data_IF_942921951913
#
_entry.id   IF_942921951913
#
_cell.length_a   1.000
_cell.length_b   1.000
_cell.length_c   1.000
_cell.angle_alpha   90.00
_cell.angle_beta   90.00
_cell.angle_gamma   90.00
#
_symmetry.space_group_name_H-M   'P 1'
#
loop_
_entity.id
_entity.type
_entity.pdbx_description
1 polymer ?
#
# COMPACT_ATOMS: atom_id res chain seq x y z
N UNK A 1 -4.77 2.79 -8.82
CA UNK A 1 -5.22 1.30 -8.52
C UNK A 1 -4.12 1.59 -7.48
N UNK A 2 -5.30 0.56 -5.93
CA UNK A 2 -4.45 -0.15 -4.96
C UNK A 2 -3.97 -1.28 -5.22
N UNK A 3 -2.39 -1.15 -4.80
CA UNK A 3 -1.76 -2.66 -4.10
C UNK A 3 -1.79 -3.41 -2.98
N UNK A 4 -1.92 -2.36 -1.82
CA UNK A 4 -2.16 -2.95 -0.47
C UNK A 4 -3.25 -2.00 0.03
N UNK A 5 -4.16 -2.62 1.32
CA UNK A 5 -4.78 -1.99 1.55
C UNK A 5 -5.10 -2.60 3.17
N UNK A 6 -5.23 -1.76 4.46
CA UNK A 6 -5.42 -2.10 5.48
C UNK A 6 -6.06 -1.12 6.27
N UNK A 7 -7.27 -1.15 7.00
CA UNK A 7 -8.12 -0.72 7.61
C UNK A 7 -8.44 -1.07 9.36
N UNK A 8 -8.04 0.14 10.28
CA UNK A 8 -8.63 -0.15 11.62
C UNK A 8 -9.88 -0.03 11.42
N UNK A 9 -10.52 -0.53 12.43
CA UNK A 9 -11.89 -0.88 12.71
C UNK A 9 -12.21 -0.05 14.28
N UNK A 10 -13.29 -0.39 14.94
CA UNK A 10 -13.25 -0.23 16.39
C UNK A 10 -14.37 -1.11 16.34
N UNK A 11 -14.34 -2.40 17.27
CA UNK A 11 -15.35 -3.22 17.81
C UNK A 11 -16.87 -2.95 18.37
N UNK A 12 -17.77 -2.10 17.85
CA UNK A 12 -18.78 -1.81 18.85
C UNK A 12 -20.00 -2.81 18.93
N UNK A 13 -19.91 -3.76 18.33
CA UNK A 13 -20.57 -5.40 18.70
C UNK A 13 -19.39 -6.50 18.90
N UNK A 14 -19.80 -7.04 20.21
CA UNK A 14 -18.71 -7.96 20.84
C UNK A 14 -18.73 -9.13 20.52
N UNK A 15 -20.19 -9.68 20.06
CA UNK A 15 -20.89 -11.37 20.49
C UNK A 15 -20.03 -11.94 19.37
N UNK A 16 -19.65 -11.16 18.18
CA UNK A 16 -18.10 -11.88 17.48
C UNK A 16 -16.76 -11.86 17.25
N UNK A 17 -16.52 -10.78 18.11
CA UNK A 17 -14.81 -10.67 18.24
C UNK A 17 -14.93 -11.81 19.85
N UNK A 18 -15.96 -11.73 20.76
CA UNK A 18 -15.56 -12.61 22.14
C UNK A 18 -15.48 -13.92 21.48
N UNK A 19 -16.36 -14.42 20.48
CA UNK A 19 -16.74 -16.03 19.80
C UNK A 19 -15.33 -16.39 19.44
N UNK A 20 -14.80 -16.00 18.82
CA UNK A 20 -13.63 -16.03 17.58
C UNK A 20 -12.33 -16.14 18.77
N UNK A 21 -12.22 -14.95 19.62
CA UNK A 21 -11.27 -15.24 20.78
C UNK A 21 -10.81 -16.59 21.07
N UNK A 22 -12.25 -18.08 21.19
CA UNK A 22 -12.35 -18.68 21.63
C UNK A 22 -11.69 -19.90 20.53
N UNK A 23 -11.76 -19.61 20.01
CA UNK A 23 -11.15 -20.65 18.84
C UNK A 23 -9.44 -20.98 18.66
N UNK A 24 -8.99 -22.94 18.77
CA UNK A 24 -7.75 -22.73 18.50
C UNK A 24 -7.25 -22.51 16.74
N UNK A 25 -5.93 -22.77 16.78
CA UNK A 25 -5.55 -22.74 15.25
C UNK A 25 -5.52 -24.04 14.76
N UNK A 26 -6.47 -23.43 13.84
CA UNK A 26 -6.67 -23.94 12.32
C UNK A 26 -8.23 -23.99 12.55
N UNK A 27 -8.89 -24.02 13.76
CA UNK A 27 -10.60 -23.80 13.69
C UNK A 27 -10.92 -22.75 12.93
N UNK A 28 -12.43 -22.90 12.42
CA UNK A 28 -13.48 -21.96 11.18
C UNK A 28 -14.50 -21.59 12.50
N UNK A 29 -14.66 -20.25 12.23
CA UNK A 29 -15.78 -19.50 12.72
C UNK A 29 -16.79 -19.46 11.68
N UNK A 30 -17.96 -19.82 11.68
CA UNK A 30 -18.76 -19.74 10.19
C UNK A 30 -20.04 -18.41 10.42
N UNK A 31 -19.75 -17.55 9.25
CA UNK A 31 -20.71 -16.56 9.30
C UNK A 31 -21.73 -16.24 8.22
N UNK A 32 -21.83 -17.93 7.54
CA UNK A 32 -22.87 -18.05 6.54
C UNK A 32 -22.15 -17.78 5.62
N UNK A 33 -22.19 -15.93 5.04
CA UNK A 33 -21.32 -15.60 4.03
C UNK A 33 -20.26 -15.88 3.57
N UNK A 34 -19.34 -15.84 4.63
CA UNK A 34 -17.98 -15.82 4.72
C UNK A 34 -17.26 -16.67 6.09
N UNK A 35 -16.12 -16.88 6.17
CA UNK A 35 -15.96 -17.49 7.31
C UNK A 35 -14.18 -17.34 7.92
N UNK A 36 -14.01 -17.26 8.78
CA UNK A 36 -13.30 -16.68 9.56
C UNK A 36 -12.00 -18.01 10.38
N UNK A 37 -11.05 -18.52 9.62
CA UNK A 37 -10.14 -19.27 9.69
C UNK A 37 -8.82 -18.79 10.59
N UNK A 38 -8.57 -19.41 11.92
CA UNK A 38 -7.93 -18.90 13.26
C UNK A 38 -6.31 -19.38 12.64
N UNK A 39 -5.60 -18.65 12.30
CA UNK A 39 -3.96 -18.89 12.06
C UNK A 39 -2.91 -18.47 12.85
N UNK A 40 -1.82 -19.19 12.49
CA UNK A 40 -0.51 -17.98 13.48
C UNK A 40 -0.76 -16.86 12.88
N UNK A 41 -0.04 -16.27 14.10
CA UNK A 41 0.67 -14.76 14.07
C UNK A 41 2.00 -14.48 14.38
N UNK A 42 2.62 -13.30 13.54
CA UNK A 42 4.36 -13.13 14.16
C UNK A 42 3.97 -11.75 15.18
N UNK A 43 2.80 -10.72 14.83
CA UNK A 43 2.73 -9.47 15.48
C UNK A 43 1.57 -9.43 16.91
N UNK A 44 0.36 -10.34 16.14
CA UNK A 44 -0.84 -10.11 16.71
C UNK A 44 -1.32 -11.82 17.27
N UNK A 45 -1.33 -11.54 18.26
CA UNK A 45 -2.17 -12.85 18.99
C UNK A 45 -3.11 -13.48 18.19
N UNK A 46 -3.94 -12.69 17.86
CA UNK A 46 -5.36 -13.35 17.17
C UNK A 46 -5.08 -12.98 15.83
N UNK A 47 -5.46 -13.80 14.81
CA UNK A 47 -4.93 -13.36 13.16
C UNK A 47 -6.30 -14.68 12.65
N UNK A 48 -7.00 -13.78 11.53
CA UNK A 48 -7.83 -14.92 11.06
C UNK A 48 -7.88 -14.88 9.61
N UNK A 49 -8.01 -15.96 9.02
CA UNK A 49 -7.74 -15.44 7.50
C UNK A 49 -9.25 -15.78 7.20
N UNK A 50 -9.97 -14.70 6.13
CA UNK A 50 -10.96 -14.12 5.91
C UNK A 50 -11.26 -14.86 4.80
N UNK A 51 -12.35 -15.88 4.44
CA UNK A 51 -12.45 -16.62 3.28
C UNK A 51 -14.21 -16.70 2.83
N UNK A 52 -14.97 -16.52 1.25
CA UNK A 52 -15.69 -16.54 1.00
C UNK A 52 -15.98 -17.61 -0.19
N UNK A 53 -17.06 -18.09 -0.73
CA UNK A 53 -16.60 -18.59 -1.36
C UNK A 53 -17.44 -18.08 -2.92
N UNK A 54 -17.05 -17.76 -3.70
CA UNK A 54 -17.55 -17.00 -5.00
C UNK A 54 -17.77 -18.05 -6.19
N UNK A 55 -18.97 -18.95 -6.62
CA UNK A 55 -19.71 -20.29 -6.70
C UNK A 55 -18.97 -21.40 -6.22
N UNK A 56 -17.89 -21.72 -6.85
CA UNK A 56 -17.22 -22.98 -6.67
C UNK A 56 -16.14 -22.90 -6.27
N UNK A 57 -15.59 -21.41 -6.46
CA UNK A 57 -13.90 -20.74 -6.07
C UNK A 57 -14.24 -20.81 -4.49
N UNK A 58 -13.12 -21.17 -3.59
CA UNK A 58 -12.90 -20.50 -2.23
C UNK A 58 -11.75 -19.08 -2.90
N UNK A 59 -12.69 -17.96 -2.31
CA UNK A 59 -11.61 -16.54 -2.24
C UNK A 59 -10.90 -16.61 -1.00
N UNK A 60 -9.61 -16.13 -0.57
CA UNK A 60 -9.07 -15.52 0.52
C UNK A 60 -9.22 -14.10 0.06
N UNK A 61 -9.89 -13.52 0.95
CA UNK A 61 -10.29 -11.83 1.05
C UNK A 61 -8.82 -11.28 2.00
N UNK A 62 -8.48 -11.91 3.03
CA UNK A 62 -7.69 -11.04 3.12
C UNK A 62 -7.74 -11.78 4.85
N UNK A 63 -7.10 -10.77 5.90
CA UNK A 63 -7.19 -11.18 7.23
C UNK A 63 -7.85 -10.07 8.35
N UNK A 64 -8.44 -10.66 9.52
CA UNK A 64 -8.72 -10.24 10.28
C UNK A 64 -7.47 -10.30 11.17
N UNK A 65 -7.13 -8.78 12.24
CA UNK A 65 -6.09 -9.03 12.87
C UNK A 65 -6.29 -8.33 13.80
N UNK A 66 -5.80 -8.78 15.36
CA UNK A 66 -5.88 -8.15 16.86
C UNK A 66 -5.11 -8.33 17.71
N UNK A 67 -5.32 -7.89 18.98
CA UNK A 67 -3.87 -8.00 20.02
C UNK A 67 -2.58 -7.85 19.64
N UNK A 68 -2.61 -6.95 19.63
CA UNK A 68 -0.74 -6.56 19.18
C UNK A 68 -0.03 -6.98 20.82
N UNK A 69 1.08 -8.10 20.42
CA UNK A 69 2.20 -8.71 21.58
C UNK A 69 3.23 -8.25 21.89
N UNK A 70 4.28 -7.75 20.67
CA UNK A 70 5.51 -7.76 20.06
C UNK A 70 6.02 -6.16 20.45
N UNK A 71 5.00 -5.08 21.47
CA UNK A 71 5.69 -3.64 21.36
C UNK A 71 5.49 -3.96 22.82
N UNK A 72 6.01 -2.60 23.17
CA UNK A 72 6.38 -2.24 25.03
C UNK A 72 4.89 -1.99 25.67
N UNK A 73 4.28 -1.22 24.67
CA UNK A 73 3.09 -0.89 24.68
C UNK A 73 1.77 -0.79 23.88
N UNK A 74 1.46 -1.86 23.24
CA UNK A 74 0.35 -2.27 22.78
C UNK A 74 -0.74 -1.29 22.59
N UNK A 75 -1.23 -0.56 21.21
CA UNK A 75 -2.23 -0.31 21.66
C UNK A 75 -3.35 -0.86 21.10
N UNK A 76 -4.37 -1.48 21.38
CA UNK A 76 -5.30 -2.38 21.94
C UNK A 76 -6.38 -1.67 21.23
N UNK A 77 -6.79 -0.99 22.14
CA UNK A 77 -8.11 -0.29 22.17
C UNK A 77 -7.61 1.23 21.57
N UNK A 78 -9.51 1.75 21.56
CA UNK A 78 -9.63 3.06 21.22
C UNK A 78 -9.37 4.16 22.43
N UNK A 79 -9.69 5.30 22.64
CA UNK A 79 -9.77 6.01 23.65
C UNK A 79 -11.11 5.73 24.30
N UNK A 80 -12.31 5.63 24.07
CA UNK A 80 -13.57 4.59 24.66
C UNK A 80 -13.46 3.67 25.12
N UNK A 81 -12.29 2.79 24.67
CA UNK A 81 -12.21 1.70 25.28
C UNK A 81 -12.48 0.42 24.47
N UNK A 82 -12.81 0.64 23.61
CA UNK A 82 -13.13 -0.55 22.45
C UNK A 82 -12.20 -1.38 21.76
N UNK A 83 -12.17 -2.01 21.70
CA UNK A 83 -10.75 -2.79 21.08
C UNK A 83 -10.73 -2.59 19.30
N UNK A 84 -10.02 -2.44 19.03
CA UNK A 84 -8.79 -2.46 17.60
C UNK A 84 -8.73 -3.53 17.14
N UNK A 85 -9.53 -3.64 15.95
CA UNK A 85 -9.05 -4.57 15.03
C UNK A 85 -8.51 -4.02 13.68
N UNK A 86 -7.71 -4.87 12.79
CA UNK A 86 -7.47 -4.93 11.70
C UNK A 86 -7.62 -5.50 10.39
N UNK A 87 -8.28 -5.08 9.40
CA UNK A 87 -8.53 -5.98 8.21
C UNK A 87 -7.44 -5.75 7.19
N UNK A 88 -6.72 -6.07 6.81
CA UNK A 88 -5.61 -6.53 5.48
C UNK A 88 -6.05 -7.68 4.79
N UNK A 89 -6.51 -6.33 3.59
CA UNK A 89 -6.82 -7.06 2.27
C UNK A 89 -5.34 -7.91 1.16
N UNK A 90 -6.03 -9.12 1.13
CA UNK A 90 -5.26 -9.99 0.00
C UNK A 90 -5.20 -8.74 -1.06
N UNK A 91 -4.02 -8.52 -1.61
CA UNK A 91 -3.56 -8.10 -3.13
C UNK A 91 -4.23 -8.57 -4.13
N UNK A 92 -4.50 -9.96 -3.91
CA UNK A 92 -5.02 -10.55 -5.42
C UNK A 92 -6.88 -9.88 -4.95
N UNK A 93 -7.47 -9.86 -3.90
CA UNK A 93 -8.65 -9.29 -3.42
C UNK A 93 -8.58 -8.14 -4.27
N UNK A 94 -7.37 -6.86 -4.33
CA UNK A 94 -8.00 -5.60 -5.03
C UNK A 94 -7.91 -5.81 -6.75
N UNK A 95 -7.45 -6.92 -7.33
CA UNK A 95 -7.85 -6.88 -8.61
C UNK A 95 -9.30 -7.76 -9.19
N UNK A 96 -10.24 -7.73 -8.28
CA UNK A 96 -11.49 -8.72 -8.41
C UNK A 96 -12.79 -7.74 -7.49
N UNK A 97 -11.98 -6.64 -7.71
CA UNK A 97 -13.05 -5.90 -6.52
C UNK A 97 -13.20 -6.30 -5.83
N UNK A 98 -12.65 -7.05 -5.02
CA UNK A 98 -13.37 -7.64 -3.46
C UNK A 98 -13.41 -6.75 -2.58
N UNK A 99 -12.97 -5.37 -3.03
CA UNK A 99 -12.27 -4.40 -1.85
C UNK A 99 -13.96 -4.10 -1.43
N UNK A 100 -15.10 -4.19 -2.15
CA UNK A 100 -16.66 -3.49 -2.27
C UNK A 100 -17.09 -4.73 -1.13
N UNK A 101 -16.40 -5.93 -0.72
CA UNK A 101 -17.13 -6.25 0.03
C UNK A 101 -16.48 -6.13 1.87
N UNK A 102 -15.77 -5.26 1.71
CA UNK A 102 -15.13 -4.97 2.84
C UNK A 102 -15.95 -3.89 4.03
N UNK A 103 -16.49 -3.50 3.14
CA UNK A 103 -18.09 -2.65 4.28
C UNK A 103 -19.15 -4.06 4.92
N UNK A 104 -19.35 -4.76 4.20
CA UNK A 104 -20.14 -5.77 4.11
C UNK A 104 -19.30 -6.87 5.50
N UNK A 105 -18.26 -7.37 5.30
CA UNK A 105 -17.62 -7.79 6.04
C UNK A 105 -17.51 -7.46 7.81
N UNK A 106 -17.18 -6.27 7.79
CA UNK A 106 -16.62 -5.15 8.69
C UNK A 106 -18.39 -5.15 9.54
N UNK A 107 -19.31 -4.85 8.90
CA UNK A 107 -20.64 -4.85 9.13
C UNK A 107 -21.05 -6.22 9.99
N UNK A 108 -21.17 -7.54 9.51
CA UNK A 108 -21.58 -8.73 9.79
C UNK A 108 -20.41 -8.96 11.05
N UNK A 109 -19.52 -8.29 11.10
CA UNK A 109 -18.62 -8.21 12.31
C UNK A 109 -18.38 -7.52 13.14
N UNK A 110 -19.54 -6.94 13.40
CA UNK A 110 -20.11 -5.74 14.18
C UNK A 110 -18.75 -4.63 14.34
N UNK A 111 -18.23 -4.23 13.36
CA UNK A 111 -17.23 -3.18 13.17
C UNK A 111 -17.03 -1.76 12.09
N UNK A 112 -16.82 -0.64 13.15
CA UNK A 112 -17.22 0.47 12.43
C UNK A 112 -15.85 0.47 11.94
N UNK A 113 -15.15 1.12 10.99
CA UNK A 113 -14.33 1.68 10.31
C UNK A 113 -13.62 3.10 10.70
N UNK A 114 -12.44 3.31 11.43
CA UNK A 114 -11.80 3.80 11.94
C UNK A 114 -10.72 4.82 11.12
N UNK A 115 -9.95 3.98 10.79
CA UNK A 115 -8.74 5.04 9.55
C UNK A 115 -8.08 3.93 9.27
N UNK A 116 -7.67 4.31 8.08
CA UNK A 116 -6.88 3.39 7.17
C UNK A 116 -5.31 3.60 7.21
N UNK A 117 -4.51 2.41 8.22
CA UNK A 117 -3.30 2.39 9.01
C UNK A 117 -2.34 1.96 7.35
N UNK A 118 -2.50 1.63 6.14
CA UNK A 118 -1.87 1.14 5.15
C UNK A 118 -1.93 1.76 4.10
N UNK A 119 -1.79 2.23 3.22
CA UNK A 119 -2.15 2.40 1.75
C UNK A 119 -1.47 2.58 0.90
N UNK A 120 -0.61 1.36 -0.04
CA UNK A 120 -0.18 1.35 -0.95
C UNK A 120 -0.52 1.32 -2.89
N UNK A 121 -0.46 3.37 -3.09
CA UNK A 121 -1.45 3.04 -4.69
C UNK A 121 -0.28 3.25 -5.62
N UNK A 122 -0.65 2.53 -6.50
CA UNK A 122 0.18 2.61 -8.05
C UNK A 122 -0.43 3.11 -9.07
N UNK A 123 0.34 3.17 -9.98
CA UNK A 123 -0.20 3.58 -11.37
C UNK A 123 0.86 2.52 -12.25
N UNK A 124 0.60 1.60 -13.07
CA UNK A 124 1.26 0.50 -14.30
C UNK A 124 1.03 1.63 -15.04
N UNK A 125 2.51 1.25 -16.19
CA UNK A 125 2.96 1.94 -17.37
C UNK A 125 3.04 0.80 -18.38
N UNK A 126 3.28 0.95 -19.43
CA UNK A 126 4.48 0.17 -20.74
C UNK A 126 5.25 0.64 -21.03
N UNK A 127 5.81 1.38 -20.22
CA UNK A 127 7.23 1.67 -20.35
C UNK A 127 8.29 2.18 -19.39
N UNK A 128 9.26 2.04 -18.95
CA UNK A 128 10.35 2.23 -18.31
C UNK A 128 10.09 3.49 -17.44
N UNK A 129 10.08 3.37 -15.87
CA UNK A 129 10.06 4.94 -15.60
C UNK A 129 11.26 4.87 -14.67
N UNK A 130 11.69 4.06 -14.00
CA UNK A 130 13.23 3.82 -13.00
C UNK A 130 14.46 4.90 -13.81
N UNK A 131 14.43 4.07 -15.29
CA UNK A 131 15.92 4.70 -15.74
C UNK A 131 15.66 6.63 -16.33
N UNK A 132 14.24 7.16 -16.52
CA UNK A 132 13.70 8.07 -16.66
C UNK A 132 14.38 9.43 -15.49
N UNK A 133 14.06 8.65 -14.43
CA UNK A 133 14.15 8.85 -12.66
C UNK A 133 15.44 9.14 -12.39
N UNK A 134 15.87 7.96 -12.82
CA UNK A 134 17.78 8.01 -12.51
C UNK A 134 18.64 8.55 -13.40
N UNK A 135 18.28 9.22 -14.65
CA UNK A 135 18.24 9.89 -15.45
C UNK A 135 18.40 11.42 -14.82
N UNK A 136 17.23 12.04 -14.46
CA UNK A 136 17.03 13.34 -14.05
C UNK A 136 17.16 13.59 -12.62
N UNK A 137 17.71 12.56 -11.83
CA UNK A 137 18.57 12.33 -10.59
C UNK A 137 19.89 12.84 -10.67
N UNK A 138 20.50 12.31 -11.74
CA UNK A 138 21.84 12.35 -11.94
C UNK A 138 22.00 13.72 -13.01
N UNK A 139 21.32 13.93 -13.74
CA UNK A 139 21.09 15.42 -14.88
C UNK A 139 21.69 16.62 -13.62
N UNK A 140 23.17 16.84 -13.79
CA UNK A 140 23.35 18.16 -13.12
C UNK A 140 22.45 19.65 -13.51
N UNK A 141 22.13 19.90 -14.77
CA UNK A 141 21.39 20.48 -15.48
C UNK A 141 20.04 20.84 -14.72
N UNK A 142 19.10 19.93 -13.85
CA UNK A 142 18.13 19.50 -13.09
C UNK A 142 18.31 19.72 -12.17
N UNK A 143 17.42 20.87 -11.28
CA UNK A 143 17.36 21.23 -9.65
C UNK A 143 16.18 19.87 -9.26
N UNK A 144 17.29 19.49 -8.25
CA UNK A 144 16.37 17.94 -7.62
C UNK A 144 16.12 18.93 -6.53
N UNK A 145 14.50 18.24 -6.12
CA UNK A 145 14.34 19.43 -4.78
C UNK A 145 13.56 17.38 -4.11
N UNK A 146 14.34 17.28 -3.27
CA UNK A 146 14.00 16.10 -2.11
C UNK A 146 13.75 16.47 -0.87
N UNK A 147 12.16 15.61 -0.57
CA UNK A 147 11.76 16.31 0.42
C UNK A 147 11.42 17.35 0.67
N UNK A 148 11.09 18.07 -0.01
CA UNK A 148 10.93 19.75 -0.03
C UNK A 148 12.22 20.32 0.17
N UNK A 149 13.55 20.13 -0.29
CA UNK A 149 14.53 20.69 0.07
C UNK A 149 15.11 20.84 -0.96
N UNK A 150 15.64 21.97 -1.75
CA UNK A 150 16.40 22.17 -2.86
C UNK A 150 17.93 21.63 -2.16
N UNK A 151 18.00 20.52 -3.33
CA UNK A 151 19.64 19.58 -3.34
C UNK A 151 20.64 20.77 -3.68
N UNK A 152 21.54 21.16 -2.71
CA UNK A 152 22.30 22.13 -3.73
C UNK A 152 23.87 21.57 -3.85
N UNK A 153 24.03 20.32 -2.85
CA UNK A 153 25.41 19.77 -2.71
C UNK A 153 24.89 18.49 -3.62
N UNK A 154 25.89 18.01 -4.17
CA UNK A 154 25.18 16.89 -5.05
C UNK A 154 26.15 15.74 -4.72
N UNK A 155 27.34 16.01 -3.98
CA UNK A 155 28.68 15.38 -3.28
C UNK A 155 28.09 14.59 -2.29
N UNK A 156 26.89 15.14 -1.51
CA UNK A 156 26.65 14.89 -0.08
C UNK A 156 25.87 13.23 0.10
N UNK A 157 25.61 12.62 0.75
CA UNK A 157 25.05 11.10 0.74
C UNK A 157 23.50 11.43 1.47
N UNK A 158 22.64 10.78 0.27
CA UNK A 158 21.40 10.85 0.18
C UNK A 158 20.65 9.47 0.68
N UNK A 159 20.80 9.06 2.16
CA UNK A 159 20.20 7.89 2.36
C UNK A 159 18.74 7.37 1.59
N UNK A 160 17.89 9.24 1.73
CA UNK A 160 16.67 8.50 0.93
C UNK A 160 16.80 7.96 -0.24
N UNK A 161 17.76 8.05 -1.11
CA UNK A 161 17.80 7.29 -2.38
C UNK A 161 18.14 6.08 -2.61
N UNK A 162 17.96 5.16 -2.92
CA UNK A 162 18.50 3.83 -3.31
C UNK A 162 18.17 3.33 -4.88
N UNK A 163 19.35 2.77 -5.37
CA UNK A 163 19.12 2.28 -6.30
C UNK A 163 19.57 0.73 -6.49
N UNK A 164 18.71 -0.05 -6.92
CA UNK A 164 18.60 -1.78 -6.82
C UNK A 164 18.96 -2.09 -7.81
N UNK A 165 19.84 -2.98 -8.43
CA UNK A 165 20.10 -3.62 -9.80
C UNK A 165 20.39 -5.01 -9.74
N UNK A 166 19.14 -5.64 -10.58
CA UNK A 166 19.41 -7.18 -10.80
C UNK A 166 19.27 -7.40 -11.89
N UNK A 167 20.19 -8.83 -12.16
CA UNK A 167 19.92 -9.48 -13.19
C UNK A 167 20.64 -11.07 -13.24
N UNK A 168 21.60 -11.29 -14.46
CA UNK A 168 22.41 -12.32 -14.07
C UNK A 168 23.78 -11.86 -14.04
N UNK A 169 24.20 -12.62 -14.09
CA UNK A 169 25.56 -13.14 -13.50
C UNK A 169 26.74 -11.99 -14.74
N UNK A 170 25.72 -12.00 -15.51
CA UNK A 170 27.10 -11.28 -16.74
C UNK A 170 26.11 -9.44 -17.39
N UNK A 171 25.32 -9.45 -16.18
CA UNK A 171 24.24 -8.05 -16.99
C UNK A 171 23.22 -7.68 -15.58
N UNK A 172 23.64 -6.30 -15.03
CA UNK A 172 22.14 -5.61 -14.64
C UNK A 172 21.33 -5.72 -15.92
N UNK A 173 20.25 -5.78 -15.25
CA UNK A 173 18.91 -6.29 -16.03
C UNK A 173 17.46 -4.85 -15.86
N UNK A 174 17.41 -5.25 -14.31
CA UNK A 174 16.20 -4.84 -13.75
C UNK A 174 16.78 -3.76 -12.77
N UNK A 175 16.15 -2.53 -13.08
CA UNK A 175 16.67 -1.32 -11.74
C UNK A 175 14.97 -1.26 -11.56
N UNK A 176 15.32 -0.78 -9.82
CA UNK A 176 14.13 -0.41 -9.06
C UNK A 176 14.55 1.30 -8.36
N UNK A 177 14.34 2.07 -8.28
CA UNK A 177 14.90 3.05 -7.77
C UNK A 177 13.75 3.51 -6.36
N UNK A 178 13.89 3.55 -5.34
CA UNK A 178 13.40 3.48 -4.21
C UNK A 178 13.58 5.06 -3.82
N UNK A 179 13.02 5.95 -3.67
CA UNK A 179 13.21 7.60 -2.92
C UNK A 179 11.80 7.46 -1.37
N UNK A 180 12.44 8.09 -0.29
CA UNK A 180 11.75 8.03 0.74
C UNK A 180 11.92 9.12 1.26
N UNK A 181 10.56 9.23 2.36
CA UNK A 181 10.86 10.42 3.32
C UNK A 181 12.02 10.27 4.55
N UNK A 182 12.40 11.04 5.05
CA UNK A 182 13.06 10.75 5.66
C UNK A 182 12.73 10.16 7.22
N UNK A 183 11.89 10.01 7.65
CA UNK A 183 11.13 9.39 8.89
C UNK A 183 10.92 8.42 8.21
N UNK A 184 10.53 7.90 7.13
CA UNK A 184 10.46 6.71 5.93
C UNK A 184 11.78 5.76 6.16
N UNK A 185 12.89 6.09 5.89
CA UNK A 185 14.30 5.64 5.83
C UNK A 185 14.30 4.37 6.44
N UNK A 186 14.68 4.74 7.87
CA UNK A 186 14.68 3.21 8.85
C UNK A 186 12.88 2.79 9.24
N UNK A 187 12.33 3.31 9.14
CA UNK A 187 10.61 2.72 9.51
C UNK A 187 9.77 3.31 8.37
N UNK A 188 9.25 2.53 7.24
CA UNK A 188 8.36 2.61 6.57
C UNK A 188 6.96 3.29 7.21
N UNK A 189 6.69 3.07 8.30
CA UNK A 189 5.38 2.99 8.59
C UNK A 189 5.36 4.65 9.03
N UNK A 190 6.81 5.36 8.87
CA UNK A 190 6.55 6.59 9.51
C UNK A 190 7.13 7.75 8.38
N UNK A 191 6.36 7.67 7.38
CA UNK A 191 6.45 8.51 5.99
C UNK A 191 5.72 7.96 4.82
N UNK A 192 6.40 8.37 3.63
CA UNK A 192 5.89 7.80 2.17
C UNK A 192 7.01 7.41 1.77
N UNK A 193 7.16 6.63 1.05
CA UNK A 193 7.64 5.55 -0.10
C UNK A 193 7.29 5.31 -1.18
N UNK A 194 8.58 5.99 -2.46
CA UNK A 194 7.65 5.95 -4.06
C UNK A 194 9.15 4.89 -4.14
N UNK A 195 8.44 3.86 -5.31
CA UNK A 195 9.02 2.87 -5.81
C UNK A 195 8.91 2.64 -6.65
N UNK A 196 9.69 2.92 -8.26
CA UNK A 196 9.92 2.61 -9.19
C UNK A 196 10.16 1.44 -10.06
N UNK A 197 9.73 0.55 -10.62
CA UNK A 197 10.49 -1.07 -11.28
C UNK A 197 9.81 -1.43 -12.31
N UNK A 198 10.67 -2.48 -12.73
CA UNK A 198 9.54 -3.98 -13.19
C UNK A 198 9.08 -4.58 -12.98
N UNK A 199 7.80 -4.46 -13.22
CA UNK A 199 6.25 -5.01 -12.37
C UNK A 199 6.32 -6.55 -12.99
N UNK A 200 6.74 -6.78 -14.53
CA UNK A 200 6.77 -7.70 -14.84
C UNK A 200 7.77 -8.70 -14.94
N UNK A 201 8.86 -8.24 -14.37
CA UNK A 201 10.01 -9.01 -13.73
C UNK A 201 10.04 -9.61 -12.47
N UNK A 202 9.19 -8.39 -11.40
CA UNK A 202 9.18 -8.83 -10.61
C UNK A 202 8.22 -10.25 -9.99
N UNK A 203 6.59 -10.09 -10.79
CA UNK A 203 6.03 -11.30 -11.03
C UNK A 203 6.53 -12.31 -11.34
N UNK A 204 7.32 -12.52 -12.48
CA UNK A 204 7.95 -13.52 -13.32
C UNK A 204 9.24 -14.33 -11.97
N UNK A 205 9.71 -13.55 -11.39
CA UNK A 205 10.99 -14.10 -10.53
C UNK A 205 10.48 -14.11 -9.07
N UNK A 206 9.87 -13.25 -8.79
CA UNK A 206 9.48 -13.68 -6.88
C UNK A 206 8.67 -13.53 -6.45
N UNK A 207 7.19 -13.41 -6.97
CA UNK A 207 5.86 -13.09 -6.73
C UNK A 207 4.93 -14.24 -6.55
N UNK A 208 4.35 -14.63 -7.13
CA UNK A 208 3.43 -15.54 -7.52
C UNK A 208 2.09 -14.84 -8.10
N UNK A 209 1.83 -13.63 -8.34
CA UNK A 209 1.09 -12.82 -8.66
C UNK A 209 0.37 -12.37 -10.36
N UNK A 210 0.88 -14.05 -10.70
CA UNK A 210 0.39 -13.98 -12.00
C UNK A 210 -1.04 -13.10 -12.54
N UNK A 211 -1.98 -13.04 -11.50
CA UNK A 211 -3.56 -12.65 -11.29
C UNK A 211 -3.10 -10.84 -12.09
N UNK A 212 -1.86 -10.30 -11.53
CA UNK A 212 -1.79 -8.95 -11.94
C UNK A 212 -2.07 -8.88 -13.68
N UNK A 213 -0.79 -9.71 -14.44
CA UNK A 213 -0.82 -10.03 -15.59
C UNK A 213 -2.22 -10.39 -16.33
N UNK A 214 -2.85 -11.54 -15.70
CA UNK A 214 -4.43 -11.61 -16.38
C UNK A 214 -5.02 -10.60 -16.57
N UNK A 215 -4.79 -9.38 -15.43
CA UNK A 215 -6.28 -8.36 -14.87
C UNK A 215 -5.11 -7.40 -16.17
N UNK A 216 -4.24 -7.40 -16.78
CA UNK A 216 -3.98 -6.19 -17.49
C UNK A 216 -4.09 -7.20 -18.89
N UNK A 217 -5.00 -8.24 -19.15
CA UNK A 217 -4.42 -9.04 -20.85
C UNK A 217 -3.39 -9.64 -20.90
N UNK A 218 -2.52 -9.84 -20.05
CA UNK A 218 -1.12 -10.46 -20.47
C UNK A 218 -0.27 -9.78 -20.86
N UNK A 219 0.11 -8.59 -20.98
CA UNK A 219 1.02 -7.68 -21.16
C UNK A 219 2.34 -7.76 -21.44
N UNK A 220 2.92 -7.54 -22.63
CA UNK A 220 4.68 -7.73 -22.69
C UNK A 220 5.76 -6.72 -22.41
N UNK A 221 4.96 -5.89 -21.61
CA UNK A 221 5.68 -4.81 -20.92
C UNK A 221 4.64 -4.36 -19.69
N UNK A 222 5.33 -4.74 -18.37
CA UNK A 222 4.56 -3.40 -17.31
C UNK A 222 5.77 -3.64 -16.05
N UNK A 223 5.82 -1.76 -16.13
CA UNK A 223 6.55 -0.80 -14.98
C UNK A 223 5.42 -0.65 -13.96
N UNK A 224 5.66 -0.28 -12.75
CA UNK A 224 5.17 -0.35 -11.71
C UNK A 224 5.65 1.11 -10.76
N UNK A 225 4.78 2.21 -10.68
CA UNK A 225 5.28 3.03 -10.23
C UNK A 225 4.36 3.32 -8.56
N UNK A 226 5.20 3.01 -7.29
CA UNK A 226 3.74 3.02 -6.29
C UNK A 226 4.54 3.85 -4.89
N UNK A 227 3.59 4.17 -4.57
CA UNK A 227 3.17 5.13 -3.46
C UNK A 227 3.05 4.47 -2.21
N UNK A 228 4.05 4.00 -1.34
CA UNK A 228 3.43 3.86 0.32
C UNK A 228 3.19 5.02 0.99
N UNK A 229 2.01 5.03 1.48
CA UNK A 229 1.42 5.84 2.58
C UNK A 229 0.90 5.09 4.45
N UNK A 230 1.61 5.56 5.26
CA UNK A 230 0.82 5.31 6.70
C UNK A 230 -0.10 5.87 6.77
N UNK A 231 -0.85 5.72 8.08
CA UNK A 231 -2.58 6.41 8.59
C UNK A 231 -2.11 8.00 8.67
N UNK A 232 -1.21 8.19 9.21
CA UNK A 232 -0.73 9.90 9.40
C UNK A 232 -0.47 10.72 7.55
N UNK A 233 0.24 10.06 6.61
CA UNK A 233 -0.20 10.52 5.85
C UNK A 233 -1.64 10.89 5.22
N UNK A 234 -2.16 9.34 5.06
CA UNK A 234 -3.15 9.64 4.69
C UNK A 234 -4.31 10.51 5.56
N UNK A 235 -4.29 10.70 6.72
CA UNK A 235 -5.40 11.27 7.51
C UNK A 235 -5.12 13.24 7.26
N UNK A 236 -4.03 13.52 7.71
CA UNK A 236 -3.56 14.98 6.83
C UNK A 236 -3.55 15.29 5.67
N UNK A 237 -3.19 14.10 4.43
CA UNK A 237 -4.24 14.33 3.41
C UNK A 237 -5.62 14.44 2.75
N UNK A 238 -6.57 14.11 3.90
CA UNK A 238 -8.24 14.32 4.11
C UNK A 238 -8.12 15.04 4.67
N UNK A 239 -8.04 15.46 5.92
CA UNK A 239 -8.13 16.73 6.67
C UNK A 239 -7.95 17.83 6.36
N UNK A 240 -6.62 17.97 5.06
CA UNK A 240 -6.51 19.12 4.63
C UNK A 240 -7.43 19.58 3.02
N UNK A 241 -8.61 18.69 3.11
CA UNK A 241 -9.12 18.76 2.19
C UNK A 241 -10.86 18.86 2.67
N UNK A 242 -11.04 18.79 4.11
CA UNK A 242 -12.34 18.59 4.58
C UNK A 242 -12.69 16.85 4.35
N UNK A 243 -11.82 16.02 4.24
CA UNK A 243 -12.71 14.60 4.03
C UNK A 243 -12.36 13.77 5.19
N UNK A 244 -13.48 12.91 5.63
CA UNK A 244 -12.73 12.38 6.80
C UNK A 244 -13.03 10.60 5.63
N UNK A 245 -12.30 9.61 6.64
CA UNK A 245 -12.09 8.37 5.93
C UNK A 245 -13.70 8.40 5.75
N UNK A 246 -13.93 7.35 4.57
CA UNK A 246 -15.41 6.73 4.16
C UNK A 246 -14.56 5.55 2.79
N UNK A 247 -14.65 4.51 3.72
CA UNK A 247 -14.66 3.14 2.46
C UNK A 247 -14.90 3.56 0.92
N UNK A 248 -16.21 4.10 1.13
CA UNK A 248 -16.86 4.51 -0.23
C UNK A 248 -16.51 5.40 -1.04
N UNK A 249 -15.90 6.15 -0.43
CA UNK A 249 -14.79 7.77 -1.02
C UNK A 249 -13.68 7.45 -1.78
N UNK A 250 -13.22 6.37 -1.76
CA UNK A 250 -11.79 5.74 -2.11
C UNK A 250 -12.13 5.30 -4.02
N UNK A 251 -12.45 6.72 -4.62
CA UNK A 251 -12.46 6.38 -6.20
C UNK A 251 -11.30 7.00 -6.70
N UNK A 252 -11.32 6.42 -8.12
CA UNK A 252 -10.01 6.57 -8.90
C UNK A 252 -9.35 8.09 -8.95
N UNK A 253 -10.58 9.01 -8.86
CA UNK A 253 -9.85 10.39 -9.02
C UNK A 253 -9.19 10.89 -7.66
N UNK A 254 -9.99 10.26 -6.28
CA UNK A 254 -9.36 10.74 -5.22
C UNK A 254 -7.80 9.99 -4.85
N UNK A 255 -7.87 8.83 -5.49
CA UNK A 255 -6.68 7.70 -5.59
C UNK A 255 -5.84 8.60 -6.29
N UNK A 256 -5.97 9.01 -7.63
CA UNK A 256 -4.58 9.49 -8.88
C UNK A 256 -4.47 10.98 -7.82
N UNK A 257 -5.23 11.84 -7.49
CA UNK A 257 -4.92 13.09 -6.89
C UNK A 257 -3.70 12.59 -5.36
N UNK A 258 -4.37 11.64 -4.87
CA UNK A 258 -3.62 11.36 -3.84
C UNK A 258 -2.11 10.95 -4.44
N UNK A 259 -2.45 10.12 -4.79
CA UNK A 259 -0.83 9.36 -5.04
C UNK A 259 0.24 10.43 -5.89
N UNK A 260 -0.49 11.91 -7.01
CA UNK A 260 0.77 12.64 -7.28
C UNK A 260 1.06 13.35 -6.28
N UNK A 261 -0.24 13.69 -5.33
CA UNK A 261 0.46 14.40 -4.33
C UNK A 261 1.28 13.94 -3.39
N UNK A 262 1.19 13.03 -2.98
CA UNK A 262 2.28 12.19 -2.17
C UNK A 262 3.88 12.04 -2.47
N UNK A 263 3.46 11.54 -4.37
CA UNK A 263 4.83 11.26 -4.73
C UNK A 263 5.49 12.94 -5.60
N UNK A 264 4.96 13.98 -5.63
CA UNK A 264 5.71 15.39 -5.68
C UNK A 264 5.88 15.78 -4.40
N UNK A 265 5.30 14.89 -3.41
CA UNK A 265 5.90 15.57 -1.87
C UNK A 265 7.47 14.76 -1.67
N UNK A 266 7.99 14.02 -1.59
CA UNK A 266 9.11 13.12 -1.32
C UNK A 266 10.02 13.42 -2.22
N UNK A 267 9.97 13.60 -3.88
CA UNK A 267 10.83 14.10 -4.71
C UNK A 267 10.05 14.76 -6.06
N UNK A 268 11.05 15.85 -6.79
CA UNK A 268 10.33 16.64 -7.95
C UNK A 268 11.92 17.20 -8.26
N UNK A 269 11.71 17.81 -9.83
CA UNK A 269 12.22 18.48 -10.35
C UNK A 269 12.10 19.93 -11.54
N UNK A 270 13.17 20.32 -11.60
CA UNK A 270 13.29 21.77 -12.13
C UNK A 270 14.20 22.14 -13.18
N UNK A 271 13.77 22.07 -14.40
CA UNK A 271 14.92 22.48 -15.85
C UNK A 271 14.70 24.14 -15.72
N UNK A 272 15.86 24.41 -15.43
CA UNK A 272 15.90 25.89 -15.03
C UNK A 272 14.70 26.47 -14.47
N UNK A 273 13.61 27.09 -15.07
CA UNK A 273 12.06 28.04 -14.29
C UNK A 273 11.50 27.08 -14.40
N UNK A 274 11.66 25.72 -15.12
CA UNK A 274 9.77 24.91 -15.59
C UNK A 274 10.04 23.75 -14.75
N UNK A 275 9.24 22.89 -14.51
CA UNK A 275 8.69 22.53 -13.52
C UNK A 275 8.60 21.13 -14.48
N UNK A 276 9.51 19.96 -14.23
CA UNK A 276 9.38 18.84 -15.04
C UNK A 276 8.36 18.07 -13.97
N UNK A 277 7.30 17.97 -14.49
CA UNK A 277 6.28 17.02 -13.73
C UNK A 277 5.85 15.59 -13.89
N UNK A 278 5.31 14.84 -12.88
CA UNK A 278 5.54 13.81 -12.46
C UNK A 278 4.30 13.20 -13.83
N UNK A 279 3.38 13.77 -14.23
CA UNK A 279 2.29 13.17 -14.85
C UNK A 279 2.70 13.21 -16.05
N UNK A 280 3.90 14.22 -16.23
CA UNK A 280 4.46 13.78 -18.06
C UNK A 280 5.33 12.72 -17.54
N UNK A 281 6.25 12.46 -16.77
CA UNK A 281 6.89 11.14 -17.10
C UNK A 281 5.82 10.09 -16.60
N UNK A 282 4.99 9.92 -15.94
CA UNK A 282 4.05 8.56 -16.25
C UNK A 282 2.77 8.44 -17.18
N UNK A 283 3.13 9.46 -18.30
CA UNK A 283 2.22 9.44 -19.09
C UNK A 283 0.89 10.13 -19.14
N UNK A 284 0.30 11.24 -17.89
CA UNK A 284 -0.99 11.41 -17.38
C UNK A 284 -1.32 12.66 -17.99
N UNK A 285 -0.05 13.56 -18.10
CA UNK A 285 -0.18 14.79 -18.59
C UNK A 285 0.11 14.78 -19.99
N UNK A 286 -0.47 15.04 -22.09
CA UNK A 286 -0.05 15.54 -23.07
C UNK A 286 0.58 17.21 -22.96
#
# INVERSE_FOLDING_TARGET
>A
MIDALTVCFEVTDRYHYDRICELDFGQTYDMYEFQLMRVEGRYYNNVYTIIYMDGDSQVDFGQLKFNIVKVANPSNFHDNGNPKVWICLNNQSLYTNGQCYLGFIATKLGLEPHNVTTLDICLDTSFNISKPLRQLIKNKAVTTILNGTKVKDRDEDRPEITYTLSGSLNKDKYMTVNVKQRNAIKDKSRGVTVTTYDKLAEISNSSGKEYILKFYDNPTKLFRTEVHLNNTEIKDYLDSRGLYFNFYMIDEALLEDMFFYHLNSVIRFKYGKQDIMWEQLLGRAS
#
